data_IF_999901153528
#
_entry.id   IF_999901153528
#
_cell.length_a   1.000
_cell.length_b   1.000
_cell.length_c   1.000
_cell.angle_alpha   90.00
_cell.angle_beta   90.00
_cell.angle_gamma   90.00
#
_symmetry.space_group_name_H-M   'P 1'
#
loop_
_entity.id
_entity.type
_entity.pdbx_description
1 polymer ?
#
# COMPACT_ATOMS: atom_id res chain seq x y z
N UNK A 1 30.81 8.51 8.05
CA UNK A 1 29.28 7.94 8.51
C UNK A 1 28.38 7.82 9.36
N UNK A 2 28.66 8.93 10.50
CA UNK A 2 27.39 9.04 11.25
C UNK A 2 26.69 10.05 10.97
N UNK A 3 26.85 10.78 9.74
CA UNK A 3 25.45 11.22 9.43
C UNK A 3 24.80 10.89 8.26
N UNK A 4 24.97 9.59 7.42
CA UNK A 4 24.61 8.28 6.87
C UNK A 4 23.77 7.95 7.78
N UNK A 5 23.74 7.25 8.69
CA UNK A 5 23.78 6.55 10.10
C UNK A 5 22.30 6.92 10.84
N UNK A 6 22.75 8.81 10.98
CA UNK A 6 21.17 9.39 11.53
C UNK A 6 20.41 9.54 10.68
N UNK A 7 20.81 10.16 9.07
CA UNK A 7 19.86 10.15 7.88
C UNK A 7 19.50 8.92 8.15
N UNK A 8 19.50 7.81 8.30
CA UNK A 8 19.31 6.01 7.74
C UNK A 8 18.44 6.27 8.97
N UNK A 9 18.73 6.46 10.48
CA UNK A 9 17.30 6.06 11.36
C UNK A 9 16.46 6.92 11.04
N UNK A 10 16.38 8.08 10.83
CA UNK A 10 14.87 8.80 10.36
C UNK A 10 14.32 8.87 9.22
N UNK A 11 15.03 8.34 8.12
CA UNK A 11 14.32 7.56 7.25
C UNK A 11 13.65 6.06 7.41
N UNK A 12 14.19 5.48 8.32
CA UNK A 12 13.44 4.21 8.43
C UNK A 12 11.89 4.56 9.39
N UNK A 13 12.01 5.76 9.72
CA UNK A 13 10.74 5.81 10.97
C UNK A 13 9.89 6.11 9.96
N UNK A 14 9.79 7.34 8.66
CA UNK A 14 9.12 7.47 7.62
C UNK A 14 8.76 6.19 6.82
N UNK A 15 9.88 5.66 6.92
CA UNK A 15 9.61 4.43 5.63
C UNK A 15 8.48 3.02 6.52
N UNK A 16 8.38 3.32 7.73
CA UNK A 16 7.67 2.29 8.78
C UNK A 16 6.37 2.57 8.80
N UNK A 17 6.13 4.39 8.99
CA UNK A 17 4.26 4.43 8.80
C UNK A 17 4.15 4.91 7.79
N UNK A 18 4.84 4.71 6.52
CA UNK A 18 4.21 4.75 5.22
C UNK A 18 3.81 3.69 4.74
N UNK A 19 4.85 2.17 5.15
CA UNK A 19 4.35 0.82 4.72
C UNK A 19 3.04 0.80 5.43
N UNK A 20 3.51 1.34 7.06
CA UNK A 20 1.87 0.86 7.67
C UNK A 20 0.77 1.12 7.57
N UNK A 21 0.51 2.83 7.22
CA UNK A 21 -0.55 2.85 6.04
C UNK A 21 -0.85 2.29 5.16
N UNK A 22 -0.35 1.73 3.96
CA UNK A 22 -0.43 1.34 2.74
C UNK A 22 -0.81 0.13 3.39
N UNK A 23 -0.55 -1.05 3.62
CA UNK A 23 -0.41 -2.44 4.21
C UNK A 23 -2.17 -2.08 5.16
N UNK A 24 -2.44 -1.50 5.99
CA UNK A 24 -3.88 -1.01 6.43
C UNK A 24 -4.90 -1.07 5.24
N UNK A 25 -4.60 0.08 4.55
CA UNK A 25 -5.17 0.26 3.17
C UNK A 25 -5.64 -0.86 2.47
N UNK A 26 -4.71 -1.38 2.10
CA UNK A 26 -4.42 -2.79 1.13
C UNK A 26 -5.94 -4.25 2.27
N UNK A 27 -5.44 -4.19 3.09
CA UNK A 27 -6.26 -5.00 4.00
C UNK A 27 -7.53 -4.68 4.48
N UNK A 28 -7.67 -3.17 4.25
CA UNK A 28 -9.29 -2.74 5.10
C UNK A 28 -10.05 -2.80 3.32
N UNK A 29 -9.30 -2.72 2.07
CA UNK A 29 -9.87 -2.76 1.11
C UNK A 29 -10.33 -4.45 0.78
N UNK A 30 -9.03 -5.29 1.01
CA UNK A 30 -9.97 -6.86 0.91
C UNK A 30 -10.87 -7.83 1.56
N UNK A 31 -10.71 -6.73 2.82
CA UNK A 31 -12.07 -6.76 4.46
C UNK A 31 -13.08 -5.90 3.42
N UNK A 32 -13.55 -5.63 2.20
CA UNK A 32 -14.33 -4.99 1.58
C UNK A 32 -14.85 -3.36 2.73
N UNK A 33 -13.82 -2.85 3.45
CA UNK A 33 -14.46 -1.90 4.29
C UNK A 33 -14.37 -0.63 3.22
N UNK A 34 -15.85 0.41 3.62
CA UNK A 34 -16.05 1.38 2.26
C UNK A 34 -14.96 2.21 2.13
N UNK A 35 -14.87 2.36 0.65
CA UNK A 35 -13.79 3.89 0.37
C UNK A 35 -14.07 4.63 1.13
N UNK A 36 -15.02 5.64 1.31
CA UNK A 36 -15.25 6.75 2.18
C UNK A 36 -14.38 6.58 3.88
N UNK A 37 -14.45 5.25 3.95
CA UNK A 37 -13.79 4.86 5.61
C UNK A 37 -12.32 5.54 5.47
N UNK A 38 -11.62 4.08 4.21
CA UNK A 38 -9.99 4.33 3.66
C UNK A 38 -9.74 5.55 3.96
N UNK A 39 -10.37 6.38 2.84
CA UNK A 39 -10.19 7.71 2.24
C UNK A 39 -10.09 8.65 3.50
N UNK A 40 -10.86 8.55 4.44
CA UNK A 40 -10.57 9.15 5.32
C UNK A 40 -9.44 8.81 6.80
N UNK A 41 -9.45 8.02 6.53
CA UNK A 41 -8.49 7.25 7.62
C UNK A 41 -6.89 7.51 6.38
N UNK A 42 -6.90 7.55 5.74
CA UNK A 42 -5.55 7.98 4.85
C UNK A 42 -5.45 9.54 5.04
N UNK A 43 -6.39 9.71 5.11
CA UNK A 43 -6.64 11.39 5.20
C UNK A 43 -6.51 11.79 3.81
N UNK A 44 -7.21 11.67 2.76
CA UNK A 44 -7.45 11.95 1.50
C UNK A 44 -8.72 13.12 1.52
N UNK A 45 -8.36 14.31 0.76
CA UNK A 45 -9.66 14.94 0.62
C UNK A 45 -10.64 14.25 -0.19
N UNK A 46 -10.54 13.29 -1.37
CA UNK A 46 -11.36 12.82 -2.25
C UNK A 46 -11.33 11.36 -2.61
N UNK A 47 -12.39 10.74 -2.52
CA UNK A 47 -12.28 8.91 -2.27
C UNK A 47 -11.31 8.71 -4.04
N UNK A 48 -11.93 10.04 -5.11
CA UNK A 48 -10.92 9.37 -6.34
C UNK A 48 -9.19 9.14 -5.87
N UNK A 49 -8.77 10.15 -5.12
CA UNK A 49 -7.22 9.84 -4.71
C UNK A 49 -7.07 8.54 -4.13
N UNK A 50 -8.16 7.83 -3.25
CA UNK A 50 -8.20 6.66 -2.80
C UNK A 50 -8.64 5.44 -3.35
N UNK A 51 -9.26 5.80 -4.88
CA UNK A 51 -9.34 4.70 -5.93
C UNK A 51 -8.03 4.62 -6.48
N UNK A 52 -7.75 5.67 -7.28
CA UNK A 52 -6.71 5.46 -7.93
C UNK A 52 -5.15 4.81 -7.15
N UNK A 53 -4.95 4.89 -6.36
CA UNK A 53 -4.30 4.69 -5.06
C UNK A 53 -4.57 3.15 -4.38
N UNK A 54 -5.49 2.54 -4.45
CA UNK A 54 -6.58 1.06 -4.54
C UNK A 54 -5.61 0.40 -5.82
N UNK A 55 -6.30 1.36 -6.56
CA UNK A 55 -5.92 0.48 -8.18
C UNK A 55 -4.77 -0.10 -7.99
N UNK A 56 -3.68 0.94 -7.65
CA UNK A 56 -2.55 0.88 -7.83
C UNK A 56 -1.88 -0.25 -7.01
N UNK A 57 -2.55 -0.99 -5.76
CA UNK A 57 -2.51 -2.02 -5.01
C UNK A 57 -3.01 -3.17 -5.55
N UNK A 58 -3.28 -3.35 -6.50
CA UNK A 58 -4.07 -4.30 -7.18
C UNK A 58 -2.97 -5.13 -7.63
N UNK A 59 -2.52 -6.24 -6.86
CA UNK A 59 -1.81 -7.33 -7.57
C UNK A 59 -2.32 -7.88 -8.47
N UNK A 60 -3.93 -8.29 -8.37
CA UNK A 60 -4.09 -9.67 -8.67
C UNK A 60 -4.06 -10.08 -9.88
N UNK A 61 -3.89 -9.01 -11.08
CA UNK A 61 -3.63 -9.62 -12.24
C UNK A 61 -2.21 -10.09 -12.31
N UNK A 62 -1.31 -9.40 -11.80
CA UNK A 62 0.43 -10.05 -11.75
C UNK A 62 0.22 -11.69 -10.98
N UNK A 63 -0.72 -11.37 -9.97
CA UNK A 63 -0.83 -12.93 -9.39
C UNK A 63 -1.54 -13.53 -10.51
N UNK A 64 -2.41 -13.89 -11.02
CA UNK A 64 -3.53 -14.17 -12.19
C UNK A 64 -1.77 -14.55 -13.30
N UNK A 65 -1.52 -13.68 -13.80
CA UNK A 65 -0.16 -14.00 -14.35
C UNK A 65 0.64 -14.55 -13.94
N UNK A 66 1.69 -14.81 -12.91
CA UNK A 66 2.11 -15.95 -12.16
C UNK A 66 1.76 -17.35 -12.05
N UNK A 67 0.38 -17.12 -12.03
CA UNK A 67 -0.16 -18.61 -11.35
C UNK A 67 -0.24 -19.36 -12.82
N UNK A 68 -0.31 -18.60 -13.95
CA UNK A 68 0.00 -19.14 -15.49
C UNK A 68 1.21 -19.74 -15.78
N UNK A 69 1.96 -18.52 -14.86
CA UNK A 69 3.74 -19.33 -15.40
C UNK A 69 4.23 -20.55 -14.51
N UNK A 70 3.62 -20.73 -13.50
CA UNK A 70 4.10 -21.60 -12.47
C UNK A 70 3.39 -22.78 -12.87
N UNK A 71 1.86 -22.60 -13.21
CA UNK A 71 1.46 -23.99 -14.02
C UNK A 71 2.22 -24.35 -15.42
N UNK A 72 2.47 -24.08 -16.12
CA UNK A 72 2.99 -24.28 -17.05
C UNK A 72 4.61 -24.70 -16.83
N UNK A 73 5.47 -24.92 -15.64
CA UNK A 73 6.90 -25.51 -14.94
C UNK A 73 6.43 -26.63 -15.09
#
# INVERSE_FOLDING_TARGET
MIYCAIIAFFLCFVFIFYISRHAWASIARSKNVPLATISEAMGHDSENTTRIYLASLDTSQVDKANDIILKSL
#
